data_IF_518442439921
#
_entry.id   IF_518442439921
#
_cell.length_a   1.000
_cell.length_b   1.000
_cell.length_c   1.000
_cell.angle_alpha   90.00
_cell.angle_beta   90.00
_cell.angle_gamma   90.00
#
_symmetry.space_group_name_H-M   'P 1'
#
loop_
_entity.id
_entity.type
_entity.pdbx_description
1 polymer ?
#
# COMPACT_ATOMS: atom_id res chain seq x y z
N UNK A 1 39.77 35.05 24.15
CA UNK A 1 39.65 34.31 25.40
C UNK A 1 39.38 32.92 24.87
N UNK A 2 40.54 32.35 24.40
CA UNK A 2 40.73 31.03 24.90
C UNK A 2 40.03 29.87 24.85
N UNK A 3 39.69 28.85 24.05
CA UNK A 3 40.56 27.50 23.99
C UNK A 3 39.46 26.79 24.98
N UNK A 4 38.60 25.50 24.61
CA UNK A 4 38.45 24.03 24.79
C UNK A 4 37.93 23.20 23.89
N UNK A 5 38.62 22.37 23.07
CA UNK A 5 37.74 21.25 22.48
C UNK A 5 38.11 20.24 23.70
N UNK A 6 37.24 19.34 23.47
CA UNK A 6 37.14 18.02 24.28
C UNK A 6 37.19 16.72 22.83
N UNK A 7 37.59 15.55 23.35
CA UNK A 7 37.97 15.27 21.90
C UNK A 7 36.52 13.69 21.48
N UNK A 8 36.31 13.62 20.75
CA UNK A 8 36.15 11.97 20.20
C UNK A 8 37.55 11.21 19.97
N UNK A 9 37.18 10.05 20.87
CA UNK A 9 37.99 9.02 20.82
C UNK A 9 37.99 8.41 19.68
N UNK A 10 38.84 8.49 18.63
CA UNK A 10 38.78 7.18 17.40
C UNK A 10 39.54 6.13 17.97
N UNK A 11 39.55 4.80 17.95
CA UNK A 11 40.75 3.75 18.24
C UNK A 11 40.82 3.53 16.89
N UNK A 12 42.15 3.50 16.50
CA UNK A 12 43.33 3.28 15.50
C UNK A 12 43.30 2.04 15.25
N UNK A 13 43.51 1.62 14.08
CA UNK A 13 44.28 0.28 13.12
C UNK A 13 43.64 -0.77 12.20
N UNK A 14 43.23 0.03 11.13
CA UNK A 14 44.24 -1.02 9.82
C UNK A 14 44.09 0.16 8.53
N UNK A 15 44.97 0.11 7.78
CA UNK A 15 45.76 1.04 6.42
C UNK A 15 44.92 0.61 5.15
N UNK A 16 44.52 1.58 4.72
CA UNK A 16 45.04 2.09 3.82
C UNK A 16 44.57 0.99 2.15
N UNK A 17 43.36 1.83 1.89
CA UNK A 17 43.91 2.48 0.35
C UNK A 17 42.90 2.58 -0.63
N UNK A 18 42.58 3.53 -1.07
CA UNK A 18 41.68 3.89 -2.07
C UNK A 18 40.35 4.41 -1.53
N UNK A 19 39.62 5.47 -1.90
CA UNK A 19 39.52 6.45 -2.98
C UNK A 19 39.37 7.90 -3.11
N UNK A 20 40.20 9.07 -3.03
CA UNK A 20 40.30 10.26 -3.47
C UNK A 20 39.49 10.51 -4.45
N UNK A 21 38.09 11.79 -4.13
CA UNK A 21 37.79 12.30 -5.49
C UNK A 21 36.44 12.92 -4.10
N UNK A 22 35.58 14.10 -4.13
CA UNK A 22 36.29 15.40 -4.26
C UNK A 22 36.21 16.26 -3.09
N UNK A 23 36.94 17.42 -3.33
CA UNK A 23 36.61 18.64 -2.93
C UNK A 23 35.98 19.65 -3.53
N UNK A 24 35.73 20.81 -2.94
CA UNK A 24 35.10 22.19 -3.16
C UNK A 24 34.12 22.22 -3.62
N UNK A 25 33.29 23.61 -3.22
CA UNK A 25 32.14 24.38 -4.39
C UNK A 25 30.62 24.30 -4.27
N UNK A 26 30.24 25.15 -3.74
CA UNK A 26 30.22 26.79 -2.91
C UNK A 26 29.07 27.09 -2.50
N UNK A 27 29.26 28.29 -1.70
CA UNK A 27 28.87 29.86 -1.61
C UNK A 27 26.99 30.01 -1.68
N UNK A 28 26.22 30.40 -0.67
CA UNK A 28 26.06 31.94 0.37
C UNK A 28 24.96 32.12 -0.02
N UNK A 29 24.30 33.32 0.47
CA UNK A 29 24.18 33.68 1.91
C UNK A 29 22.50 34.28 1.90
N UNK A 30 22.48 34.31 3.91
CA UNK A 30 21.09 34.79 3.94
C UNK A 30 21.21 35.98 4.71
N UNK A 31 20.87 37.33 4.46
CA UNK A 31 20.70 38.69 5.08
C UNK A 31 19.79 39.35 4.55
N UNK A 32 19.45 40.40 4.88
CA UNK A 32 17.71 40.59 5.53
C UNK A 32 16.80 41.61 5.45
N UNK A 33 15.57 41.73 6.49
CA UNK A 33 14.77 42.92 6.26
C UNK A 33 13.56 42.78 5.96
N UNK A 34 12.61 42.97 6.81
CA UNK A 34 11.25 43.31 6.43
C UNK A 34 11.22 44.91 6.00
N UNK A 35 9.62 44.74 5.20
CA UNK A 35 8.96 45.62 6.23
C UNK A 35 7.93 45.70 4.27
N UNK A 36 6.67 46.29 4.70
CA UNK A 36 5.72 47.15 4.19
C UNK A 36 4.31 46.17 3.33
N UNK A 37 3.14 46.36 3.78
CA UNK A 37 1.98 46.87 3.10
C UNK A 37 1.48 45.88 2.38
N UNK A 38 0.14 45.24 2.86
CA UNK A 38 -1.25 44.77 2.23
C UNK A 38 -1.88 45.75 2.60
N UNK A 39 -2.82 45.79 1.15
CA UNK A 39 -3.85 46.43 1.04
C UNK A 39 -5.12 45.03 1.36
N UNK A 40 -6.36 45.57 1.74
CA UNK A 40 -7.44 44.65 2.28
C UNK A 40 -8.51 44.59 0.79
N UNK A 41 -9.00 43.26 0.09
CA UNK A 41 -10.38 43.42 -0.44
C UNK A 41 -11.08 41.65 0.29
N UNK A 42 -12.38 42.19 0.46
CA UNK A 42 -13.15 41.46 0.50
C UNK A 42 -14.43 40.79 -0.42
N UNK A 43 -14.36 39.77 -0.37
CA UNK A 43 -15.48 38.74 -0.68
C UNK A 43 -16.32 37.40 -0.56
N UNK A 44 -17.09 37.05 0.47
CA UNK A 44 -17.53 36.29 0.86
C UNK A 44 -18.21 35.36 -0.53
N UNK A 45 -18.14 33.99 -0.19
CA UNK A 45 -19.12 33.34 -1.22
C UNK A 45 -19.01 31.77 0.37
N UNK A 46 -20.63 31.77 0.76
CA UNK A 46 -20.85 30.49 1.38
C UNK A 46 -20.59 29.58 0.51
N UNK A 47 -20.36 28.43 1.09
CA UNK A 47 -20.18 27.07 0.79
C UNK A 47 -20.49 26.43 1.92
N UNK A 48 -22.14 25.25 2.27
CA UNK A 48 -22.11 24.65 3.04
C UNK A 48 -21.16 23.23 3.01
N UNK A 49 -22.13 22.81 4.44
CA UNK A 49 -21.55 21.15 5.03
C UNK A 49 -20.53 20.21 4.76
N UNK A 50 -19.86 20.55 6.32
CA UNK A 50 -18.98 19.16 6.68
C UNK A 50 -19.94 18.91 7.71
N UNK A 51 -20.27 17.80 7.81
CA UNK A 51 -20.99 17.01 8.90
C UNK A 51 -19.96 15.95 10.00
N UNK A 52 -19.98 16.79 10.77
CA UNK A 52 -19.65 15.66 12.16
C UNK A 52 -18.65 14.87 12.18
N UNK A 53 -17.27 14.71 12.96
CA UNK A 53 -16.92 13.83 13.60
C UNK A 53 -16.86 14.04 14.69
N UNK A 54 -17.20 13.43 15.77
CA UNK A 54 -17.61 12.50 17.19
C UNK A 54 -16.22 12.10 17.45
N UNK A 55 -15.32 12.59 17.88
CA UNK A 55 -14.48 11.83 18.88
C UNK A 55 -14.59 11.47 20.20
N UNK A 56 -15.09 10.27 20.50
CA UNK A 56 -15.32 10.54 22.56
C UNK A 56 -14.26 10.01 22.96
N UNK A 57 -13.62 11.37 23.79
CA UNK A 57 -12.77 11.30 25.05
C UNK A 57 -12.83 10.62 25.89
N UNK A 58 -12.83 9.69 26.29
CA UNK A 58 -12.96 9.24 27.72
C UNK A 58 -11.80 9.56 28.59
N UNK A 59 -12.21 10.42 29.54
CA UNK A 59 -11.23 11.06 30.60
C UNK A 59 -10.87 9.62 31.52
N UNK A 60 -9.49 9.79 31.82
CA UNK A 60 -8.69 8.50 32.59
C UNK A 60 -8.31 9.72 33.92
N UNK A 61 -9.02 9.68 35.31
CA UNK A 61 -8.80 10.60 36.30
C UNK A 61 -8.66 8.97 37.44
N UNK A 62 -7.45 9.11 37.71
CA UNK A 62 -7.07 7.74 38.75
C UNK A 62 -6.56 8.87 40.03
N UNK A 63 -7.08 8.76 41.15
CA UNK A 63 -6.61 9.62 42.06
C UNK A 63 -5.63 8.56 42.94
N UNK A 64 -4.82 9.07 43.61
CA UNK A 64 -3.62 8.72 44.39
C UNK A 64 -4.38 8.23 46.19
N UNK A 65 -4.44 7.12 46.33
CA UNK A 65 -4.54 7.43 47.67
C UNK A 65 -3.61 6.47 48.44
N UNK A 66 -3.15 6.76 49.66
CA UNK A 66 -2.01 6.94 50.43
C UNK A 66 -1.56 5.28 51.36
N UNK A 67 -0.35 5.18 51.51
CA UNK A 67 -0.33 3.90 51.99
C UNK A 67 -0.63 3.74 53.75
N UNK A 68 -0.21 2.35 53.74
CA UNK A 68 -0.23 1.70 55.54
C UNK A 68 -1.19 1.40 56.25
N UNK A 69 -1.14 0.34 56.33
CA UNK A 69 -0.19 -0.86 57.54
C UNK A 69 -0.73 -2.37 57.50
N UNK A 70 0.55 -3.39 57.47
CA UNK A 70 0.15 -4.67 57.34
C UNK A 70 -0.75 -5.07 58.64
N UNK A 71 -1.18 -6.65 58.42
CA UNK A 71 -1.66 -7.18 59.82
C UNK A 71 -1.92 -8.71 59.16
N UNK A 72 -0.68 -9.68 59.39
CA UNK A 72 -0.65 -11.06 59.13
C UNK A 72 -2.03 -12.02 59.31
N UNK A 73 -1.67 -12.91 59.46
CA UNK A 73 -2.45 -14.21 59.84
C UNK A 73 -3.64 -14.50 58.85
N UNK A 74 -4.33 -15.72 58.70
CA UNK A 74 -3.70 -17.46 58.31
C UNK A 74 -4.60 -18.02 57.42
N UNK A 75 -3.97 -19.59 57.39
CA UNK A 75 -4.85 -20.67 56.92
C UNK A 75 -5.92 -20.64 56.19
N UNK A 76 -5.21 -22.05 55.07
CA UNK A 76 -5.83 -22.62 54.40
C UNK A 76 -6.89 -22.56 53.61
N UNK A 77 -7.06 -22.54 52.18
CA UNK A 77 -8.21 -24.13 51.52
C UNK A 77 -7.49 -23.90 50.57
N UNK A 78 -6.50 -24.81 50.21
CA UNK A 78 -5.92 -25.28 49.37
C UNK A 78 -7.49 -26.14 48.26
N UNK A 79 -7.79 -25.66 47.46
CA UNK A 79 -9.26 -25.99 46.35
C UNK A 79 -8.09 -26.54 45.94
N UNK A 80 -8.98 -28.02 45.98
CA UNK A 80 -8.25 -28.86 44.36
C UNK A 80 -8.27 -28.53 42.94
N UNK A 81 -7.00 -28.71 42.24
CA UNK A 81 -7.21 -28.29 41.07
C UNK A 81 -8.34 -29.99 40.95
N UNK A 82 -9.59 -29.28 40.35
CA UNK A 82 -10.57 -30.61 39.49
C UNK A 82 -9.31 -31.12 38.28
N UNK A 83 -9.27 -32.26 38.44
CA UNK A 83 -8.56 -33.02 37.29
C UNK A 83 -9.23 -32.27 35.82
N UNK A 84 -8.48 -31.71 35.40
CA UNK A 84 -8.59 -31.46 34.15
C UNK A 84 -9.02 -32.62 33.12
N UNK A 85 -10.47 -32.41 32.92
CA UNK A 85 -11.10 -33.84 32.49
C UNK A 85 -9.99 -33.82 30.85
N UNK A 86 -9.54 -34.62 30.66
CA UNK A 86 -8.95 -35.25 29.29
C UNK A 86 -9.94 -34.47 28.18
N UNK A 87 -9.73 -33.61 27.40
CA UNK A 87 -11.18 -33.27 26.96
C UNK A 87 -11.55 -34.46 25.27
N UNK A 88 -12.63 -34.47 25.62
CA UNK A 88 -13.49 -35.61 25.47
C UNK A 88 -13.37 -35.72 23.61
N UNK A 89 -12.50 -37.08 23.43
CA UNK A 89 -12.71 -37.02 22.08
C UNK A 89 -13.58 -36.53 21.31
N UNK A 90 -12.95 -36.00 20.25
CA UNK A 90 -13.73 -34.97 19.32
C UNK A 90 -14.37 -36.21 18.06
N UNK A 91 -15.54 -36.05 18.26
CA UNK A 91 -16.84 -37.41 17.49
C UNK A 91 -16.34 -37.37 16.50
N UNK A 92 -15.81 -38.88 15.82
CA UNK A 92 -15.57 -38.89 14.21
C UNK A 92 -16.47 -37.99 13.52
N UNK A 93 -18.07 -38.19 13.31
CA UNK A 93 -18.90 -36.94 12.77
C UNK A 93 -18.79 -35.56 12.89
N UNK A 94 -17.78 -35.06 14.07
CA UNK A 94 -17.79 -33.49 13.75
C UNK A 94 -16.18 -33.48 12.86
N UNK A 95 -15.58 -34.66 12.60
CA UNK A 95 -14.15 -34.18 12.21
C UNK A 95 -13.82 -34.92 10.49
N UNK A 96 -14.95 -35.76 10.35
CA UNK A 96 -14.84 -36.38 9.03
C UNK A 96 -15.39 -35.11 7.88
N UNK A 97 -15.81 -33.94 8.60
CA UNK A 97 -16.23 -32.98 7.26
C UNK A 97 -15.70 -31.48 7.96
N UNK A 98 -14.88 -31.49 8.22
CA UNK A 98 -14.41 -29.96 8.94
C UNK A 98 -14.05 -29.26 7.51
N UNK A 99 -13.54 -29.96 6.73
CA UNK A 99 -12.93 -28.68 5.85
C UNK A 99 -14.43 -28.21 5.00
N UNK A 100 -15.64 -28.11 5.11
CA UNK A 100 -16.83 -28.15 4.61
C UNK A 100 -17.47 -27.08 5.78
N UNK A 101 -17.28 -27.15 6.77
CA UNK A 101 -17.93 -26.47 8.09
C UNK A 101 -16.98 -25.69 8.78
N UNK A 102 -15.76 -25.53 8.60
CA UNK A 102 -15.00 -24.86 8.76
C UNK A 102 -15.14 -23.20 9.24
N UNK A 103 -15.77 -22.34 8.01
CA UNK A 103 -15.95 -21.50 7.49
C UNK A 103 -16.97 -21.17 8.34
N UNK A 104 -18.14 -21.87 8.30
CA UNK A 104 -19.54 -21.24 8.96
C UNK A 104 -19.41 -21.86 10.42
N UNK A 105 -18.56 -22.50 11.25
CA UNK A 105 -18.22 -22.72 12.67
C UNK A 105 -17.89 -21.11 13.03
N UNK A 106 -18.84 -21.10 14.52
CA UNK A 106 -18.34 -20.04 15.34
C UNK A 106 -16.84 -19.79 15.93
N UNK A 107 -16.37 -18.78 16.07
CA UNK A 107 -15.27 -18.69 16.60
C UNK A 107 -15.04 -19.69 17.82
N UNK A 108 -15.90 -19.89 18.78
CA UNK A 108 -15.89 -20.41 20.17
C UNK A 108 -15.42 -21.83 19.59
N UNK A 109 -16.32 -22.69 18.40
CA UNK A 109 -16.49 -24.28 18.21
C UNK A 109 -14.85 -24.20 17.66
N UNK A 110 -14.46 -23.38 17.17
CA UNK A 110 -13.12 -23.68 16.52
C UNK A 110 -12.04 -23.53 17.55
N UNK A 111 -12.35 -22.74 18.25
CA UNK A 111 -10.85 -22.96 19.33
C UNK A 111 -11.08 -24.95 20.31
N UNK A 112 -12.86 -24.71 20.34
CA UNK A 112 -12.40 -26.04 21.53
C UNK A 112 -12.09 -27.47 20.39
N UNK A 113 -12.39 -27.38 19.11
CA UNK A 113 -12.20 -28.22 18.31
C UNK A 113 -10.44 -28.36 18.00
N UNK A 114 -9.87 -27.24 17.63
CA UNK A 114 -8.55 -26.84 17.78
C UNK A 114 -7.59 -27.44 19.24
N UNK A 115 -7.98 -26.93 20.04
CA UNK A 115 -7.40 -27.31 21.46
C UNK A 115 -7.29 -28.94 21.78
N UNK A 116 -8.60 -29.58 21.27
CA UNK A 116 -8.99 -30.91 21.84
C UNK A 116 -7.71 -31.76 20.36
N UNK A 117 -8.12 -31.39 19.33
CA UNK A 117 -6.95 -32.06 18.17
C UNK A 117 -5.71 -31.44 18.85
N UNK A 118 -5.21 -30.44 19.01
CA UNK A 118 -3.90 -29.89 19.85
C UNK A 118 -3.71 -30.87 20.58
N UNK A 119 -4.54 -30.98 21.56
CA UNK A 119 -3.98 -32.19 22.57
C UNK A 119 -3.90 -33.43 22.06
N UNK A 120 -4.93 -33.90 21.65
CA UNK A 120 -4.34 -35.35 21.08
C UNK A 120 -3.38 -35.69 20.05
N UNK A 121 -2.95 -34.77 19.65
CA UNK A 121 -1.41 -34.29 18.62
C UNK A 121 -0.10 -34.59 19.87
N UNK A 122 -0.01 -33.63 21.04
CA UNK A 122 0.61 -34.68 21.88
C UNK A 122 0.71 -35.66 22.18
N UNK A 123 -0.04 -36.57 22.28
CA UNK A 123 0.35 -38.14 22.20
C UNK A 123 0.66 -38.77 21.00
N UNK A 124 0.75 -40.40 20.96
CA UNK A 124 0.98 -40.80 19.88
C UNK A 124 0.81 -40.11 18.64
N UNK A 125 1.52 -39.93 17.74
CA UNK A 125 0.87 -39.77 16.53
C UNK A 125 0.56 -41.11 15.22
N UNK A 126 1.14 -42.54 15.86
CA UNK A 126 0.59 -43.40 15.06
C UNK A 126 -0.85 -43.96 15.58
N UNK A 127 -1.24 -43.39 16.92
CA UNK A 127 -2.22 -43.52 17.31
C UNK A 127 -3.81 -42.79 16.77
N UNK A 128 -3.43 -41.67 16.18
CA UNK A 128 -3.91 -40.93 15.39
C UNK A 128 -4.75 -41.23 14.32
N UNK A 129 -5.70 -41.20 14.56
CA UNK A 129 -7.12 -41.60 13.19
C UNK A 129 -6.62 -40.73 11.80
N UNK A 130 -6.60 -41.35 10.54
CA UNK A 130 -6.36 -40.47 9.41
C UNK A 130 -7.62 -38.86 9.40
N UNK A 131 -8.86 -39.18 10.18
CA UNK A 131 -9.76 -37.97 9.93
C UNK A 131 -9.12 -37.47 10.68
N UNK A 132 -8.44 -37.44 11.86
CA UNK A 132 -7.93 -36.44 12.72
C UNK A 132 -6.47 -35.88 12.32
N UNK A 133 -5.97 -36.86 11.63
CA UNK A 133 -4.64 -36.03 10.61
C UNK A 133 -4.94 -35.25 9.32
N UNK A 134 -5.90 -35.44 8.72
CA UNK A 134 -7.07 -34.74 7.85
C UNK A 134 -7.23 -33.39 8.39
N UNK A 135 -7.92 -33.29 9.46
CA UNK A 135 -8.32 -32.00 10.37
C UNK A 135 -7.52 -31.63 10.56
N UNK A 136 -6.71 -32.21 11.07
CA UNK A 136 -4.97 -31.22 11.74
C UNK A 136 -4.53 -30.34 10.88
N UNK A 137 -4.29 -31.59 9.36
CA UNK A 137 -3.49 -30.70 8.34
C UNK A 137 -4.45 -29.26 7.80
N UNK A 138 -5.38 -29.44 7.47
CA UNK A 138 -6.67 -28.57 7.45
C UNK A 138 -6.50 -26.96 7.99
N UNK A 139 -6.34 -27.53 9.39
CA UNK A 139 -6.43 -26.20 10.54
C UNK A 139 -5.63 -25.47 10.45
N UNK A 140 -4.24 -25.99 10.36
CA UNK A 140 -3.13 -25.69 9.85
C UNK A 140 -2.42 -24.99 8.32
N UNK A 141 -3.04 -25.48 7.30
CA UNK A 141 -2.87 -24.87 6.03
C UNK A 141 -4.13 -24.93 5.04
N UNK A 142 -5.07 -25.10 5.57
CA UNK A 142 -6.66 -24.50 4.92
C UNK A 142 -6.74 -23.49 4.28
N UNK A 143 -7.58 -23.30 3.55
CA UNK A 143 -7.89 -21.76 2.97
C UNK A 143 -8.89 -21.25 3.53
N UNK A 144 -8.39 -21.22 4.80
CA UNK A 144 -9.16 -20.26 6.04
C UNK A 144 -8.10 -18.85 6.38
N UNK A 145 -8.25 -18.03 6.77
CA UNK A 145 -7.99 -16.64 7.32
C UNK A 145 -6.89 -16.36 6.59
N UNK A 146 -7.37 -15.69 5.52
CA UNK A 146 -6.19 -14.84 4.76
C UNK A 146 -5.40 -15.52 3.68
N UNK A 147 -5.44 -16.86 3.58
CA UNK A 147 -5.03 -17.82 2.41
C UNK A 147 -6.72 -18.08 1.92
N UNK A 148 -7.35 -17.42 2.15
CA UNK A 148 -8.65 -17.85 1.24
C UNK A 148 -8.47 -17.34 -0.42
N UNK A 149 -8.67 -18.13 -1.24
CA UNK A 149 -8.54 -18.16 -2.76
C UNK A 149 -9.46 -16.80 -3.06
N UNK A 150 -8.80 -15.95 -3.89
CA UNK A 150 -9.98 -14.88 -4.32
C UNK A 150 -11.41 -15.38 -5.44
N UNK A 151 -12.34 -14.94 -4.18
CA UNK A 151 -13.27 -14.60 -5.34
C UNK A 151 -13.55 -15.30 -6.31
N UNK A 152 -14.24 -16.17 -7.21
CA UNK A 152 -14.60 -16.16 -8.30
C UNK A 152 -15.13 -15.20 -9.36
N UNK A 153 -14.77 -14.72 -10.01
CA UNK A 153 -14.94 -13.55 -10.95
C UNK A 153 -14.59 -12.89 -10.40
N UNK A 154 -13.56 -12.09 -9.44
CA UNK A 154 -12.35 -11.38 -9.03
C UNK A 154 -11.82 -10.72 -9.84
N UNK A 155 -10.80 -11.43 -10.94
CA UNK A 155 -10.00 -10.80 -12.36
C UNK A 155 -10.97 -10.38 -13.36
N UNK A 156 -12.40 -10.43 -13.81
CA UNK A 156 -13.41 -10.32 -14.33
C UNK A 156 -14.01 -8.64 -14.21
N UNK A 157 -13.77 -8.55 -12.81
CA UNK A 157 -14.47 -7.16 -12.35
C UNK A 157 -13.27 -6.33 -12.09
N UNK A 158 -11.79 -6.73 -11.78
CA UNK A 158 -10.29 -5.81 -12.30
C UNK A 158 -10.64 -5.41 -13.39
N UNK A 159 -10.50 -6.07 -14.37
CA UNK A 159 -10.20 -6.00 -15.73
C UNK A 159 -11.05 -5.15 -16.41
N UNK A 160 -12.52 -5.31 -16.05
CA UNK A 160 -13.44 -4.31 -16.56
C UNK A 160 -13.48 -3.09 -15.81
N UNK A 161 -13.16 -2.75 -14.52
CA UNK A 161 -12.81 -1.72 -13.76
C UNK A 161 -11.80 -0.87 -14.33
N UNK A 162 -10.83 -1.22 -14.70
CA UNK A 162 -9.61 -0.72 -15.09
C UNK A 162 -9.85 -0.42 -17.02
N UNK A 163 -10.60 -1.26 -17.55
CA UNK A 163 -11.30 -0.86 -18.69
C UNK A 163 -12.48 0.59 -18.83
N UNK A 164 -12.99 0.25 -17.70
CA UNK A 164 -14.32 1.68 -17.39
C UNK A 164 -13.24 2.53 -16.98
N UNK A 165 -12.29 2.74 -15.97
CA UNK A 165 -11.48 4.10 -15.91
C UNK A 165 -10.81 4.34 -17.12
N UNK A 166 -10.14 3.64 -17.70
CA UNK A 166 -9.33 4.06 -19.04
C UNK A 166 -10.26 4.76 -20.16
N UNK A 167 -11.62 4.55 -20.06
CA UNK A 167 -12.49 4.65 -21.00
C UNK A 167 -13.30 5.89 -20.71
N UNK A 168 -13.50 6.28 -19.20
CA UNK A 168 -13.96 7.26 -18.87
C UNK A 168 -12.86 8.44 -18.86
N UNK A 169 -11.89 8.18 -19.05
CA UNK A 169 -10.31 9.55 -18.98
C UNK A 169 -10.48 9.63 -20.31
N UNK A 170 -10.78 8.90 -21.49
CA UNK A 170 -10.41 9.13 -22.92
C UNK A 170 -11.85 9.72 -22.80
N UNK A 171 -12.77 9.68 -22.66
CA UNK A 171 -14.10 10.12 -22.62
C UNK A 171 -14.30 11.70 -22.32
N UNK A 172 -13.58 12.17 -21.20
CA UNK A 172 -13.04 13.53 -20.89
C UNK A 172 -12.16 13.93 -21.50
N UNK A 173 -11.12 13.19 -21.82
CA UNK A 173 -10.47 13.96 -22.65
C UNK A 173 -10.84 14.19 -24.36
N UNK A 174 -11.64 13.28 -24.87
CA UNK A 174 -12.51 14.05 -25.97
C UNK A 174 -13.12 14.78 -25.79
N UNK A 175 -14.24 14.99 -24.55
CA UNK A 175 -15.21 16.28 -24.38
C UNK A 175 -14.22 16.98 -24.34
N UNK A 176 -13.40 17.50 -23.81
CA UNK A 176 -12.37 18.42 -23.71
C UNK A 176 -11.44 19.26 -24.95
N UNK A 177 -11.45 18.25 -25.31
CA UNK A 177 -10.69 18.31 -26.85
C UNK A 177 -11.75 18.99 -27.70
N UNK A 178 -12.68 18.80 -27.63
CA UNK A 178 -13.79 19.04 -28.65
C UNK A 178 -13.99 20.12 -28.45
N UNK A 179 -14.15 21.07 -27.45
CA UNK A 179 -14.39 22.70 -26.96
C UNK A 179 -13.29 23.51 -27.05
N UNK A 180 -11.89 22.41 -28.04
CA UNK A 180 -10.78 22.98 -28.74
C UNK A 180 -11.16 24.24 -29.47
N UNK A 181 -10.04 24.92 -29.51
CA UNK A 181 -9.73 25.86 -30.98
C UNK A 181 -9.73 25.50 -32.04
N UNK A 182 -9.70 25.91 -32.93
CA UNK A 182 -9.83 25.39 -34.17
C UNK A 182 -8.36 24.75 -34.58
N UNK A 183 -8.00 24.10 -35.49
CA UNK A 183 -6.41 23.11 -36.27
C UNK A 183 -6.04 24.69 -36.91
N UNK A 184 -4.66 24.90 -36.73
CA UNK A 184 -3.75 26.35 -37.39
C UNK A 184 -4.04 25.53 -38.91
N UNK A 185 -3.75 27.15 -39.58
CA UNK A 185 -4.12 26.34 -41.28
C UNK A 185 -2.57 26.11 -41.44
N UNK A 186 -1.47 25.93 -40.46
CA UNK A 186 -0.40 24.97 -41.41
C UNK A 186 -0.45 23.43 -41.05
N UNK A 187 -1.91 22.93 -40.32
CA UNK A 187 -2.09 21.54 -40.57
C UNK A 187 -2.71 20.88 -42.07
N UNK A 188 -3.28 22.47 -42.84
CA UNK A 188 -3.86 21.58 -43.78
C UNK A 188 -2.91 20.87 -44.58
N UNK A 189 -3.46 19.71 -45.60
CA UNK A 189 -2.66 19.18 -46.10
C UNK A 189 -2.04 20.02 -47.86
N UNK A 190 -2.84 21.10 -47.91
CA UNK A 190 -1.70 21.70 -49.34
C UNK A 190 -0.49 22.03 -48.35
N UNK A 191 -0.84 22.91 -47.37
CA UNK A 191 0.32 23.37 -46.24
C UNK A 191 1.65 22.32 -45.97
N UNK A 192 0.85 21.37 -45.89
CA UNK A 192 2.29 19.83 -45.54
C UNK A 192 2.83 20.19 -46.44
N UNK A 193 2.13 19.48 -48.08
CA UNK A 193 3.11 19.72 -49.01
C UNK A 193 3.95 20.52 -49.86
N UNK A 194 3.76 22.02 -49.35
CA UNK A 194 4.40 22.79 -50.22
C UNK A 194 5.57 22.59 -49.02
N UNK A 195 5.54 22.39 -47.62
CA UNK A 195 6.53 22.55 -46.66
C UNK A 195 7.64 21.45 -47.12
N UNK A 196 6.85 20.22 -47.40
CA UNK A 196 7.77 19.15 -48.07
C UNK A 196 8.53 19.51 -49.02
N UNK A 197 7.88 19.73 -50.11
CA UNK A 197 8.66 20.14 -51.50
C UNK A 197 9.82 21.55 -51.28
N UNK A 198 9.22 22.41 -50.14
CA UNK A 198 10.43 23.39 -49.48
C UNK A 198 11.93 22.22 -49.34
N UNK A 199 11.65 21.31 -47.94
CA UNK A 199 12.22 20.54 -47.63
C UNK A 199 13.42 19.92 -48.24
N UNK A 200 12.59 19.37 -49.24
CA UNK A 200 13.30 18.54 -50.41
C UNK A 200 14.47 19.70 -51.15
N UNK A 201 13.70 20.69 -51.61
CA UNK A 201 14.35 21.71 -52.18
C UNK A 201 15.84 22.17 -51.73
N UNK A 202 15.73 21.90 -50.15
CA UNK A 202 16.90 22.64 -49.19
C UNK A 202 17.57 21.21 -48.98
N UNK A 203 17.24 19.95 -49.58
CA UNK A 203 18.15 18.56 -49.03
C UNK A 203 17.73 18.05 -47.54
N UNK A 204 16.69 18.57 -46.59
CA UNK A 204 17.03 18.70 -45.34
C UNK A 204 16.74 17.25 -45.08
N UNK A 205 17.10 17.19 -44.35
CA UNK A 205 17.70 15.75 -43.64
C UNK A 205 17.59 14.30 -44.72
N UNK A 206 18.93 14.28 -45.69
CA UNK A 206 18.57 13.62 -46.50
C UNK A 206 18.82 11.99 -46.55
N UNK A 207 19.05 11.51 -45.40
CA UNK A 207 19.23 10.24 -44.98
C UNK A 207 17.70 9.14 -44.82
N UNK A 208 17.39 10.18 -43.64
CA UNK A 208 16.07 9.31 -43.50
C UNK A 208 14.95 10.22 -43.53
N UNK A 209 14.79 11.37 -43.70
CA UNK A 209 13.64 12.45 -43.92
C UNK A 209 13.37 12.64 -45.12
N UNK A 210 12.43 14.23 -45.28
CA UNK A 210 11.53 14.62 -46.12
C UNK A 210 12.47 14.45 -47.35
N UNK A 211 14.05 14.62 -47.76
CA UNK A 211 14.59 14.60 -49.03
C UNK A 211 15.32 12.90 -49.23
N UNK A 212 14.71 11.70 -48.60
CA UNK A 212 15.82 11.29 -48.19
C UNK A 212 14.80 10.18 -49.78
N UNK A 213 15.90 9.17 -50.37
CA UNK A 213 15.50 8.67 -51.63
C UNK A 213 13.54 8.20 -51.40
N UNK A 214 13.63 7.35 -50.29
CA UNK A 214 12.24 6.72 -49.87
C UNK A 214 11.74 7.83 -49.34
N UNK A 215 11.67 8.58 -48.89
CA UNK A 215 10.35 9.40 -48.52
C UNK A 215 9.13 9.97 -49.57
N UNK A 216 8.15 9.31 -49.13
CA UNK A 216 7.03 9.02 -49.59
C UNK A 216 5.71 10.35 -48.83
N UNK A 217 5.36 11.09 -49.99
CA UNK A 217 3.99 12.23 -49.89
C UNK A 217 3.33 11.42 -48.15
N UNK A 218 2.70 10.45 -48.68
CA UNK A 218 1.99 9.77 -47.27
C UNK A 218 2.39 9.68 -45.83
N UNK A 219 3.73 10.10 -45.88
CA UNK A 219 4.41 9.78 -44.33
C UNK A 219 4.82 10.81 -44.14
N UNK A 220 4.64 11.81 -45.02
CA UNK A 220 4.58 13.13 -44.38
C UNK A 220 3.34 14.11 -43.87
N UNK A 221 2.78 13.69 -44.59
CA UNK A 221 1.58 14.24 -45.16
C UNK A 221 -0.16 14.00 -44.21
N UNK A 222 -0.51 14.68 -43.52
CA UNK A 222 -1.50 13.80 -43.07
C UNK A 222 -2.76 13.65 -43.89
N UNK A 223 -2.93 12.32 -44.06
CA UNK A 223 -4.39 12.15 -44.78
C UNK A 223 -5.84 13.10 -44.12
N UNK A 224 -5.83 13.40 -43.14
CA UNK A 224 -6.68 13.84 -42.26
C UNK A 224 -7.36 15.55 -42.71
N UNK A 225 -8.12 15.42 -43.97
CA UNK A 225 -9.32 16.51 -43.88
C UNK A 225 -10.39 16.35 -43.13
#
# INVERSE_FOLDING_TARGET
MLTSCFPCRCERGRRQQSQHTACCTSQQPTRPRARDRAPPLPFLLSAAAAAMIRTAAVQLARPVARAAPVRAASAAAVASPAAAAAPAPVSRAVLADVPARWTTLSAAERTTVTDALIAAQRGDWKALTAEEKKALYYIAYGPHTGREKLPKGFQVKVFLATIASVGISFAGFMWIRSLGRERPHTFSKEWQEATLEYAQSQKGNPYTGAASPNATKDMYVSSVN
#
